data_IF_068963179127
#
_entry.id   IF_068963179127
#
_cell.length_a   1.000
_cell.length_b   1.000
_cell.length_c   1.000
_cell.angle_alpha   90.00
_cell.angle_beta   90.00
_cell.angle_gamma   90.00
#
_symmetry.space_group_name_H-M   'P 1'
#
loop_
_entity.id
_entity.type
_entity.pdbx_description
1 polymer ?
#
# COMPACT_ATOMS: atom_id res chain seq x y z
N UNK A 1 18.64 19.82 -6.85
CA UNK A 1 16.99 19.45 -6.23
C UNK A 1 16.84 18.06 -6.00
N UNK A 2 16.73 17.87 -3.99
CA UNK A 2 16.49 16.73 -3.53
C UNK A 2 14.47 16.84 -3.59
N UNK A 3 13.71 16.16 -4.21
CA UNK A 3 12.18 15.68 -4.27
C UNK A 3 12.02 15.76 -2.79
N UNK A 4 11.62 16.97 -2.28
CA UNK A 4 10.90 17.11 -0.66
C UNK A 4 10.32 15.25 -1.01
N UNK A 5 10.57 15.11 0.32
CA UNK A 5 9.54 13.87 0.93
C UNK A 5 8.19 14.64 1.37
N UNK A 6 7.34 14.29 0.30
CA UNK A 6 5.81 15.07 0.61
C UNK A 6 5.84 14.42 1.80
N UNK A 7 5.34 14.98 2.76
CA UNK A 7 4.98 13.94 4.51
C UNK A 7 3.56 13.90 4.25
N UNK A 8 2.88 12.78 3.45
CA UNK A 8 2.08 12.13 3.62
C UNK A 8 1.43 12.26 5.29
N UNK A 9 0.09 12.62 4.86
CA UNK A 9 -0.58 13.08 6.27
C UNK A 9 -1.33 11.91 6.86
N UNK A 10 -1.43 11.21 7.57
CA UNK A 10 -2.38 10.41 8.26
C UNK A 10 -3.97 9.98 6.89
N UNK A 11 -4.61 11.03 6.86
CA UNK A 11 -5.95 11.11 5.81
C UNK A 11 -5.43 10.81 5.00
N UNK A 12 -4.65 11.46 4.06
CA UNK A 12 -3.85 11.16 2.95
C UNK A 12 -3.45 9.74 2.24
N UNK A 13 -2.75 9.02 3.33
CA UNK A 13 -2.50 7.55 3.69
C UNK A 13 -3.45 6.86 3.60
N UNK A 14 -4.14 6.88 4.00
CA UNK A 14 -5.47 6.15 4.50
C UNK A 14 -6.50 6.31 3.15
N UNK A 15 -6.69 7.24 2.31
CA UNK A 15 -7.19 7.55 0.98
C UNK A 15 -6.21 6.67 0.41
N UNK A 16 -5.23 6.71 0.01
CA UNK A 16 -3.91 6.18 -0.86
C UNK A 16 -4.00 5.00 -0.66
N UNK A 17 -3.96 4.45 0.37
CA UNK A 17 -4.41 2.84 0.62
C UNK A 17 -6.30 2.13 0.65
N UNK A 18 -7.14 3.25 0.43
CA UNK A 18 -8.12 2.64 0.10
C UNK A 18 -8.34 2.75 -1.76
N UNK A 19 -7.80 3.96 -2.47
CA UNK A 19 -7.39 3.93 -3.58
C UNK A 19 -7.13 2.73 -4.20
N UNK A 20 -6.06 2.00 -3.71
CA UNK A 20 -4.63 0.36 -4.25
C UNK A 20 -5.75 -0.23 -3.58
N UNK A 21 -6.01 -0.23 -2.94
CA UNK A 21 -7.00 -1.79 -2.67
C UNK A 21 -8.42 -1.83 -3.34
N UNK A 22 -8.84 -0.80 -4.09
CA UNK A 22 -9.87 -0.59 -4.74
C UNK A 22 -9.59 -0.74 -6.40
N UNK A 23 -8.10 -0.53 -6.65
CA UNK A 23 -7.70 -0.46 -7.63
C UNK A 23 -7.25 -2.58 -8.20
N UNK A 24 -7.03 -2.59 -6.52
CA UNK A 24 -6.78 -4.47 -7.27
C UNK A 24 -7.74 -5.56 -6.78
N UNK A 25 -9.02 -4.60 -6.48
CA UNK A 25 -10.39 -4.92 -5.85
C UNK A 25 -10.23 -6.14 -4.84
N UNK A 26 -8.70 -6.40 -3.70
CA UNK A 26 -8.41 -6.88 -3.08
C UNK A 26 -7.76 -6.04 -2.03
N UNK A 27 -8.47 -6.19 -0.86
CA UNK A 27 -7.52 -5.70 0.65
C UNK A 27 -6.09 -6.03 0.29
N UNK A 28 -5.10 -5.70 1.10
CA UNK A 28 -3.96 -6.09 1.57
C UNK A 28 -3.39 -7.50 2.05
N UNK A 29 -4.15 -7.77 2.99
CA UNK A 29 -4.33 -8.90 3.61
C UNK A 29 -4.10 -10.20 2.34
N UNK A 30 -5.76 -9.75 1.78
CA UNK A 30 -6.26 -10.68 0.51
C UNK A 30 -4.96 -10.55 -0.50
N UNK A 31 -4.25 -9.80 -0.68
CA UNK A 31 -2.96 -9.50 -2.30
C UNK A 31 -1.78 -10.52 -1.31
N UNK A 32 -1.65 -10.27 -0.39
CA UNK A 32 -0.37 -11.48 0.62
C UNK A 32 -0.79 -12.37 0.56
N UNK A 33 -1.81 -12.80 1.02
CA UNK A 33 -2.45 -14.28 0.63
C UNK A 33 -2.26 -15.06 -1.03
N UNK A 34 -2.87 -14.12 -1.75
CA UNK A 34 -2.64 -14.82 -3.05
C UNK A 34 -0.48 -14.31 -3.43
N UNK A 35 -0.17 -13.29 -2.87
CA UNK A 35 1.20 -13.31 -3.09
C UNK A 35 2.09 -14.86 -3.04
N UNK A 36 1.58 -15.64 -1.55
CA UNK A 36 2.04 -16.71 -1.06
C UNK A 36 2.10 -18.05 -1.53
N UNK A 37 0.89 -17.75 -2.40
CA UNK A 37 0.17 -18.76 -3.48
C UNK A 37 0.86 -18.43 -4.57
N UNK A 38 1.65 -17.11 -5.22
CA UNK A 38 2.01 -17.05 -6.53
C UNK A 38 1.21 -17.05 -7.43
N UNK A 39 0.04 -16.45 -7.04
CA UNK A 39 -1.49 -16.15 -7.97
C UNK A 39 -1.45 -14.65 -8.37
N UNK A 40 -0.65 -13.86 -7.68
CA UNK A 40 -0.54 -12.68 -7.74
C UNK A 40 0.23 -11.80 -9.25
N UNK A 41 0.07 -11.59 -10.38
CA UNK A 41 0.53 -10.71 -11.65
C UNK A 41 1.70 -9.73 -10.85
N UNK A 42 2.06 -9.29 -12.10
CA UNK A 42 3.34 -8.08 -11.45
C UNK A 42 2.40 -6.98 -11.05
N UNK A 43 1.19 -6.66 -11.60
CA UNK A 43 0.64 -5.30 -10.97
C UNK A 43 0.47 -5.43 -9.99
N UNK A 44 -0.52 -6.75 -9.46
CA UNK A 44 -0.92 -6.49 -7.81
C UNK A 44 0.26 -7.30 -7.10
N UNK A 45 1.47 -7.44 -7.36
CA UNK A 45 2.61 -7.46 -6.83
C UNK A 45 2.82 -5.80 -6.33
N UNK A 46 3.20 -5.16 -7.32
CA UNK A 46 3.67 -3.47 -7.36
C UNK A 46 2.23 -2.86 -5.93
N UNK A 47 0.88 -3.10 -6.36
CA UNK A 47 0.56 -2.79 -5.84
C UNK A 47 0.58 -3.28 -3.84
N UNK A 48 0.71 -4.49 -3.77
CA UNK A 48 0.68 -5.48 -2.67
C UNK A 48 2.11 -4.27 -1.94
N UNK A 49 3.61 -4.40 -2.73
CA UNK A 49 4.25 -3.40 -2.07
C UNK A 49 3.93 -1.57 -1.58
N UNK A 50 3.41 -1.54 -2.37
CA UNK A 50 2.90 -0.03 -2.43
C UNK A 50 1.95 0.29 -0.63
N UNK A 51 1.05 -0.60 -0.64
CA UNK A 51 0.07 -1.10 0.47
C UNK A 51 0.90 -1.03 2.13
N UNK A 52 1.88 -1.89 1.61
CA UNK A 52 3.33 -2.15 3.18
C UNK A 52 3.64 -1.13 3.34
N UNK A 53 4.23 -0.58 2.17
CA UNK A 53 5.27 0.97 2.43
C UNK A 53 4.06 1.90 3.01
N UNK A 54 2.52 1.87 3.02
CA UNK A 54 2.01 2.66 3.30
C UNK A 54 1.64 2.70 4.47
N UNK A 55 1.23 1.10 4.81
CA UNK A 55 0.73 0.91 6.34
C UNK A 55 1.94 0.86 7.27
N UNK A 56 3.02 0.74 6.80
CA UNK A 56 4.07 1.16 7.48
C UNK A 56 4.33 2.54 7.67
N UNK A 57 4.31 3.43 7.07
CA UNK A 57 4.34 4.93 7.38
C UNK A 57 2.65 5.25 8.34
N UNK A 58 2.08 4.66 8.18
CA UNK A 58 0.92 4.50 9.31
C UNK A 58 0.85 4.40 10.18
N UNK A 59 1.36 3.39 10.82
CA UNK A 59 1.86 2.30 11.79
C UNK A 59 3.26 3.54 12.75
N UNK A 60 4.05 4.00 11.80
CA UNK A 60 5.00 4.83 12.31
C UNK A 60 4.94 6.55 12.73
N UNK A 61 3.71 6.87 11.75
CA UNK A 61 3.31 7.70 12.14
C UNK A 61 2.39 8.26 12.99
N UNK A 62 1.49 7.10 13.41
CA UNK A 62 0.34 7.28 14.69
C UNK A 62 1.49 7.01 16.21
N UNK A 63 2.97 7.18 16.21
CA UNK A 63 3.66 6.51 17.69
C UNK A 63 4.03 7.84 18.11
#
# INVERSE_FOLDING_TARGET
>A
MVPTLEVLTIPEISTRIAELEARAGASADQLRRRADQYELSQEGQSILRKLEDLNYLQEHAGR
#
